data_IF_403023484977
#
_entry.id   IF_403023484977
#
_cell.length_a   1.000
_cell.length_b   1.000
_cell.length_c   1.000
_cell.angle_alpha   90.00
_cell.angle_beta   90.00
_cell.angle_gamma   90.00
#
_symmetry.space_group_name_H-M   'P 1'
#
loop_
_entity.id
_entity.type
_entity.pdbx_description
1 polymer ?
#
# COMPACT_ATOMS: atom_id res chain seq x y z
N UNK A 1 -2.66 37.50 16.14
CA UNK A 1 -2.07 36.64 14.94
C UNK A 1 -2.93 35.54 14.87
N UNK A 2 -3.74 35.09 13.50
CA UNK A 2 -4.73 34.03 13.38
C UNK A 2 -3.68 32.78 13.20
N UNK A 3 -3.16 32.03 13.91
CA UNK A 3 -2.56 30.60 14.01
C UNK A 3 -3.10 30.01 12.73
N UNK A 4 -4.05 29.66 12.42
CA UNK A 4 -4.98 29.12 11.81
C UNK A 4 -5.68 29.44 10.74
N UNK A 5 -5.94 30.36 9.97
CA UNK A 5 -6.82 31.04 9.70
C UNK A 5 -7.65 30.43 8.23
N UNK A 6 -6.74 30.35 6.95
CA UNK A 6 -7.24 29.55 6.06
C UNK A 6 -7.16 28.49 5.83
N UNK A 7 -6.28 27.71 6.39
CA UNK A 7 -5.98 26.42 6.15
C UNK A 7 -7.42 25.58 7.73
N UNK A 8 -7.18 25.87 8.03
CA UNK A 8 -8.26 25.23 9.40
C UNK A 8 -9.55 25.36 8.82
N UNK A 9 -10.34 26.12 8.14
CA UNK A 9 -11.39 26.37 6.79
C UNK A 9 -11.03 25.10 5.71
N UNK A 10 -9.90 25.31 5.30
CA UNK A 10 -9.50 23.93 4.20
C UNK A 10 -9.92 22.87 4.36
N UNK A 11 -8.89 22.75 6.00
CA UNK A 11 -9.35 21.14 6.32
C UNK A 11 -10.35 20.93 7.09
N UNK A 12 -11.50 21.88 7.94
CA UNK A 12 -12.23 21.36 8.09
C UNK A 12 -13.32 21.05 6.91
N UNK A 13 -13.14 22.07 6.02
CA UNK A 13 -14.51 21.78 4.82
C UNK A 13 -13.93 20.14 4.03
N UNK A 14 -12.76 19.81 4.22
CA UNK A 14 -12.19 18.54 3.81
C UNK A 14 -12.10 17.78 4.53
N UNK A 15 -12.56 17.71 5.90
CA UNK A 15 -12.67 17.10 6.73
C UNK A 15 -14.61 16.28 6.58
N UNK A 16 -15.35 17.60 6.62
CA UNK A 16 -17.08 16.99 6.23
C UNK A 16 -17.02 16.60 4.85
N UNK A 17 -16.16 16.92 3.70
CA UNK A 17 -16.60 16.07 2.36
C UNK A 17 -16.07 14.61 3.00
N UNK A 18 -15.24 14.52 3.70
CA UNK A 18 -14.31 13.01 3.88
C UNK A 18 -15.80 12.31 4.89
N UNK A 19 -16.21 13.20 5.81
CA UNK A 19 -17.29 12.21 6.25
C UNK A 19 -18.96 11.81 5.88
N UNK A 20 -19.41 13.45 5.03
CA UNK A 20 -20.23 12.62 4.09
C UNK A 20 -20.09 12.33 2.45
N UNK A 21 -18.84 12.69 1.91
CA UNK A 21 -19.00 12.45 0.45
C UNK A 21 -18.66 11.01 0.55
N UNK A 22 -17.74 10.34 1.43
CA UNK A 22 -16.92 9.19 1.00
C UNK A 22 -18.24 8.02 1.27
N UNK A 23 -19.19 8.40 2.31
CA UNK A 23 -20.16 7.30 2.31
C UNK A 23 -20.93 7.15 1.02
N UNK A 24 -20.97 8.38 0.03
CA UNK A 24 -21.67 8.15 -1.10
C UNK A 24 -20.72 7.42 -2.53
N UNK A 25 -19.27 8.59 -2.55
CA UNK A 25 -18.76 8.35 -3.78
C UNK A 25 -17.65 7.84 -2.68
N UNK A 26 -17.26 6.76 -3.49
CA UNK A 26 -15.96 6.38 -2.62
C UNK A 26 -14.74 6.29 -3.82
N UNK A 27 -13.77 6.78 -3.97
CA UNK A 27 -12.69 6.30 -5.28
C UNK A 27 -12.14 4.62 -5.33
N UNK A 28 -11.83 3.97 -3.96
CA UNK A 28 -11.60 2.95 -4.17
C UNK A 28 -12.56 2.12 -4.53
N UNK A 29 -13.95 2.50 -4.02
CA UNK A 29 -15.03 1.52 -4.64
C UNK A 29 -15.15 1.45 -6.17
N UNK A 30 -14.78 2.57 -6.50
CA UNK A 30 -15.18 3.03 -8.02
C UNK A 30 -13.73 2.24 -8.80
N UNK A 31 -12.31 2.06 -7.98
CA UNK A 31 -11.44 1.63 -8.80
C UNK A 31 -11.70 0.02 -8.83
N UNK A 32 -12.20 -0.59 -7.96
CA UNK A 32 -12.64 -2.36 -7.30
C UNK A 32 -13.08 -2.36 -8.13
N UNK A 33 -14.69 -1.89 -8.42
CA UNK A 33 -16.08 -2.02 -8.90
C UNK A 33 -15.69 -1.80 -10.44
N UNK A 34 -14.60 -0.90 -11.49
CA UNK A 34 -15.11 -0.70 -13.07
C UNK A 34 -14.83 -2.13 -13.80
N UNK A 35 -13.93 -3.09 -13.87
CA UNK A 35 -13.53 -3.95 -14.35
C UNK A 35 -13.31 -5.42 -13.85
N UNK A 36 -13.29 -5.45 -12.73
CA UNK A 36 -13.46 -6.88 -11.90
C UNK A 36 -14.56 -7.49 -12.27
N UNK A 37 -14.32 -8.83 -12.33
CA UNK A 37 -15.58 -9.70 -13.07
C UNK A 37 -15.29 -10.61 -11.50
N UNK A 38 -16.37 -11.39 -11.36
CA UNK A 38 -16.50 -12.16 -9.92
C UNK A 38 -17.17 -14.06 -10.82
N UNK A 39 -16.66 -14.68 -10.35
CA UNK A 39 -17.48 -15.94 -11.32
C UNK A 39 -18.77 -16.33 -10.22
N UNK A 40 -19.45 -16.80 -10.80
CA UNK A 40 -20.56 -17.15 -9.96
C UNK A 40 -20.66 -18.60 -9.51
N UNK A 41 -21.18 -19.09 -8.55
CA UNK A 41 -21.12 -20.10 -7.83
C UNK A 41 -22.38 -20.73 -9.28
N UNK A 42 -21.75 -22.17 -9.86
CA UNK A 42 -22.39 -23.09 -10.53
C UNK A 42 -23.67 -23.39 -9.73
N UNK A 43 -25.00 -23.43 -10.50
CA UNK A 43 -25.97 -23.84 -9.91
C UNK A 43 -26.21 -25.33 -9.28
N UNK A 44 -26.53 -26.14 -8.86
CA UNK A 44 -26.73 -28.00 -8.27
C UNK A 44 -27.21 -28.02 -10.04
N UNK A 45 -28.37 -27.89 -10.35
CA UNK A 45 -28.54 -28.27 -11.82
C UNK A 45 -27.35 -28.25 -13.32
N UNK A 46 -26.11 -27.66 -12.88
CA UNK A 46 -25.16 -27.48 -13.80
C UNK A 46 -24.41 -28.51 -13.58
N UNK A 47 -24.09 -28.26 -12.05
CA UNK A 47 -22.79 -29.34 -11.41
C UNK A 47 -23.79 -31.04 -11.78
N UNK A 48 -25.13 -30.88 -11.53
CA UNK A 48 -25.43 -32.18 -11.82
C UNK A 48 -24.88 -32.86 -13.05
N UNK A 49 -25.64 -31.65 -14.19
CA UNK A 49 -25.50 -32.27 -15.99
C UNK A 49 -24.14 -32.28 -16.05
N UNK A 50 -23.08 -31.65 -15.93
CA UNK A 50 -21.88 -31.86 -15.97
C UNK A 50 -21.27 -32.95 -15.10
N UNK A 51 -21.85 -33.18 -14.05
CA UNK A 51 -21.43 -34.85 -13.37
C UNK A 51 -22.03 -35.78 -13.62
N UNK A 52 -22.72 -36.12 -14.57
CA UNK A 52 -23.74 -37.14 -15.66
C UNK A 52 -24.65 -37.85 -14.65
N UNK A 53 -24.63 -36.47 -13.49
CA UNK A 53 -25.53 -37.06 -12.42
C UNK A 53 -26.89 -37.03 -12.98
N UNK A 54 -28.00 -37.51 -13.21
CA UNK A 54 -29.68 -37.02 -13.25
C UNK A 54 -30.14 -37.32 -11.85
N UNK A 55 -30.68 -36.15 -11.55
CA UNK A 55 -31.47 -36.00 -10.43
C UNK A 55 -32.46 -36.54 -10.49
N UNK A 56 -33.25 -38.22 -10.43
CA UNK A 56 -33.83 -39.06 -10.57
C UNK A 56 -35.36 -38.71 -10.16
N UNK A 57 -36.28 -37.89 -11.01
CA UNK A 57 -37.31 -37.68 -10.35
C UNK A 57 -38.74 -38.44 -10.05
N UNK A 58 -37.82 -39.72 -10.42
CA UNK A 58 -39.14 -41.26 -10.12
C UNK A 58 -38.08 -42.45 -9.73
N UNK A 59 -38.35 -42.11 -8.35
CA UNK A 59 -38.47 -43.96 -7.08
C UNK A 59 -39.56 -43.55 -6.73
N UNK A 60 -40.77 -44.25 -7.41
CA UNK A 60 -42.14 -44.33 -6.73
C UNK A 60 -41.65 -45.72 -5.63
N UNK A 61 -42.11 -45.02 -4.33
CA UNK A 61 -42.96 -45.91 -3.56
C UNK A 61 -42.00 -47.87 -3.91
N UNK A 62 -40.89 -48.19 -2.88
CA UNK A 62 -40.89 -49.80 -3.13
C UNK A 62 -40.63 -50.08 -1.35
N UNK A 63 -41.00 -50.40 -0.82
CA UNK A 63 -41.51 -50.37 0.61
C UNK A 63 -40.33 -51.13 1.14
N UNK A 64 -39.86 -50.63 2.64
CA UNK A 64 -40.03 -51.39 3.96
C UNK A 64 -38.45 -50.44 4.21
N UNK A 65 -38.15 -50.29 5.80
CA UNK A 65 -37.36 -50.29 6.86
C UNK A 65 -37.07 -48.57 7.10
N UNK A 66 -37.41 -49.23 8.94
CA UNK A 66 -37.67 -47.75 9.95
C UNK A 66 -36.22 -47.44 10.36
N UNK A 67 -36.27 -46.45 10.52
CA UNK A 67 -35.81 -45.77 11.29
C UNK A 67 -34.22 -44.63 10.54
N UNK A 68 -34.97 -43.27 10.62
CA UNK A 68 -33.86 -42.24 10.53
C UNK A 68 -34.12 -41.32 10.73
N UNK A 69 -34.82 -40.08 11.41
CA UNK A 69 -35.04 -38.75 11.85
C UNK A 69 -33.90 -38.22 11.16
N UNK A 70 -33.59 -37.98 9.69
CA UNK A 70 -32.62 -37.10 9.30
C UNK A 70 -33.63 -35.68 8.87
N UNK A 71 -33.14 -34.70 9.00
CA UNK A 71 -33.11 -32.91 8.88
C UNK A 71 -33.77 -32.92 7.04
N UNK A 72 -35.14 -32.64 7.06
CA UNK A 72 -35.80 -32.49 5.76
C UNK A 72 -35.56 -31.14 5.09
N UNK A 73 -34.31 -30.41 4.94
CA UNK A 73 -33.59 -29.75 4.15
C UNK A 73 -33.83 -29.84 3.06
N UNK A 74 -34.31 -29.64 1.87
CA UNK A 74 -34.61 -30.19 0.72
C UNK A 74 -33.68 -30.56 -0.16
N UNK A 75 -32.09 -29.90 0.07
CA UNK A 75 -31.34 -30.48 -0.73
C UNK A 75 -30.39 -31.45 -0.21
N UNK A 76 -30.93 -32.21 -1.63
CA UNK A 76 -30.30 -33.56 -1.64
C UNK A 76 -28.59 -33.60 -2.15
N UNK A 77 -28.05 -33.90 -0.42
CA UNK A 77 -26.53 -33.70 -1.10
C UNK A 77 -26.12 -34.66 -2.24
N UNK A 78 -25.45 -33.85 -3.06
CA UNK A 78 -24.89 -34.78 -4.28
C UNK A 78 -23.19 -35.08 -4.33
N UNK A 79 -22.94 -36.01 -4.43
CA UNK A 79 -21.54 -36.21 -4.44
C UNK A 79 -21.00 -35.97 -6.05
N UNK A 80 -20.23 -34.70 -6.14
CA UNK A 80 -19.47 -34.25 -7.26
C UNK A 80 -17.90 -34.67 -7.39
N UNK A 81 -17.71 -35.37 -8.81
CA UNK A 81 -16.01 -35.43 -8.68
C UNK A 81 -15.34 -34.79 -8.73
N UNK A 82 -14.44 -34.43 -8.36
CA UNK A 82 -13.41 -33.31 -8.02
C UNK A 82 -13.03 -32.89 -9.69
N UNK A 83 -12.69 -33.76 -10.70
CA UNK A 83 -12.25 -33.23 -11.57
C UNK A 83 -12.93 -33.14 -12.95
N UNK A 84 -13.83 -32.07 -12.71
CA UNK A 84 -15.16 -31.90 -13.57
C UNK A 84 -14.19 -30.24 -13.88
N UNK A 85 -14.56 -29.80 -15.36
CA UNK A 85 -14.35 -28.78 -16.10
C UNK A 85 -15.88 -28.15 -16.39
N UNK A 86 -15.77 -27.25 -15.28
CA UNK A 86 -16.91 -26.42 -15.43
C UNK A 86 -17.06 -25.15 -16.04
N UNK A 87 -17.28 -24.86 -16.67
CA UNK A 87 -17.49 -23.27 -17.46
C UNK A 87 -18.69 -22.60 -16.80
N UNK A 88 -17.70 -22.13 -15.66
CA UNK A 88 -17.98 -20.93 -14.83
C UNK A 88 -18.31 -19.58 -15.50
N UNK A 89 -20.07 -18.93 -14.90
CA UNK A 89 -20.43 -17.73 -15.41
C UNK A 89 -20.26 -16.81 -14.55
N UNK A 90 -19.99 -15.27 -15.12
CA UNK A 90 -19.16 -14.53 -15.12
C UNK A 90 -19.95 -12.89 -14.72
N UNK A 91 -19.57 -12.71 -13.41
CA UNK A 91 -20.80 -11.49 -13.48
C UNK A 91 -20.09 -10.31 -12.82
N UNK A 92 -20.22 -9.01 -13.28
CA UNK A 92 -19.61 -7.57 -12.20
C UNK A 92 -19.61 -7.58 -11.00
N UNK A 93 -18.40 -7.23 -10.93
CA UNK A 93 -18.25 -7.19 -8.98
C UNK A 93 -19.24 -6.79 -8.57
N UNK A 94 -20.18 -6.44 -7.61
CA UNK A 94 -21.27 -5.60 -6.91
C UNK A 94 -20.19 -4.81 -5.81
N UNK A 95 -20.28 -3.29 -5.15
CA UNK A 95 -19.96 -2.99 -4.07
C UNK A 95 -20.48 -3.83 -2.74
N UNK A 96 -21.35 -4.78 -2.87
CA UNK A 96 -21.83 -5.47 -1.63
C UNK A 96 -20.64 -6.57 -1.58
N UNK A 97 -20.42 -7.30 -3.02
CA UNK A 97 -19.77 -8.66 -2.42
C UNK A 97 -18.12 -8.06 -2.05
N UNK A 98 -17.90 -6.88 -2.04
CA UNK A 98 -16.84 -6.34 -1.37
C UNK A 98 -16.48 -6.40 -0.40
N UNK A 99 -17.54 -5.91 0.55
CA UNK A 99 -17.41 -5.68 2.18
C UNK A 99 -17.30 -6.53 2.86
N UNK A 100 -17.41 -8.39 2.02
CA UNK A 100 -16.83 -9.29 2.85
C UNK A 100 -15.49 -9.46 2.95
N UNK A 101 -14.44 -8.87 1.81
CA UNK A 101 -13.16 -8.98 1.89
C UNK A 101 -12.61 -8.07 3.27
N UNK A 102 -11.80 -9.19 4.31
CA UNK A 102 -11.08 -8.57 5.55
C UNK A 102 -10.58 -7.07 5.72
N UNK A 103 -9.96 -6.86 4.64
CA UNK A 103 -9.15 -5.39 4.76
C UNK A 103 -9.73 -4.57 3.89
N UNK A 104 -10.94 -4.85 3.19
CA UNK A 104 -11.92 -3.69 2.43
C UNK A 104 -12.07 -2.34 2.98
N UNK A 105 -12.27 -2.03 4.02
CA UNK A 105 -12.62 -1.12 4.91
C UNK A 105 -11.37 -0.46 5.20
N UNK A 106 -9.99 -0.74 5.79
CA UNK A 106 -9.36 -0.27 5.60
C UNK A 106 -8.78 0.23 4.51
N UNK A 107 -8.82 -0.86 3.22
CA UNK A 107 -8.54 0.02 2.00
C UNK A 107 -9.30 1.31 1.44
N UNK A 108 -10.76 0.81 1.78
CA UNK A 108 -11.55 2.36 1.20
C UNK A 108 -10.69 3.35 2.05
N UNK A 109 -10.74 3.23 3.41
CA UNK A 109 -10.99 4.76 4.15
C UNK A 109 -9.09 5.39 3.97
N UNK A 110 -7.95 4.37 3.71
CA UNK A 110 -6.97 4.43 3.16
C UNK A 110 -6.96 5.65 2.23
N UNK A 111 -7.25 5.01 1.05
CA UNK A 111 -7.35 5.43 -0.05
C UNK A 111 -8.22 6.72 -0.25
N UNK A 112 -9.51 6.50 0.49
CA UNK A 112 -10.40 8.14 0.07
C UNK A 112 -9.67 9.13 1.21
N UNK A 113 -8.85 8.77 1.93
CA UNK A 113 -8.39 9.54 2.73
C UNK A 113 -7.15 9.86 2.05
N UNK A 114 -6.18 9.03 1.79
CA UNK A 114 -4.88 9.66 1.04
C UNK A 114 -5.55 10.91 -0.01
N UNK A 115 -6.10 10.93 -1.02
CA UNK A 115 -6.94 11.52 -1.91
C UNK A 115 -7.22 13.24 -1.42
N UNK A 116 -7.99 12.80 -0.19
CA UNK A 116 -8.52 14.50 0.31
C UNK A 116 -7.46 14.85 0.73
N UNK A 117 -6.57 13.95 1.17
CA UNK A 117 -4.90 14.90 1.94
C UNK A 117 -4.36 15.69 0.68
N UNK A 118 -4.00 14.80 -0.48
CA UNK A 118 -3.57 15.47 -1.59
C UNK A 118 -3.97 16.38 -2.24
N UNK A 119 -5.29 16.91 -1.77
CA UNK A 119 -6.20 17.69 -2.10
C UNK A 119 -5.89 19.02 -1.59
N UNK A 120 -6.48 18.78 0.15
CA UNK A 120 -5.27 19.62 0.94
C UNK A 120 -4.12 20.00 0.52
N UNK A 121 -3.32 19.72 0.49
CA UNK A 121 -2.11 19.16 -0.12
C UNK A 121 -1.78 20.48 -1.44
N UNK A 122 -2.63 20.02 -2.45
CA UNK A 122 -2.22 20.83 -3.33
C UNK A 122 -3.27 22.32 -3.06
N UNK A 123 -4.08 22.76 -2.77
CA UNK A 123 -4.76 23.70 -2.40
C UNK A 123 -4.22 24.31 -1.29
N UNK A 124 -3.58 23.59 -0.45
CA UNK A 124 -2.51 24.35 0.36
C UNK A 124 -1.42 25.05 -0.27
N UNK A 125 -0.74 24.45 -0.87
CA UNK A 125 0.31 24.86 -1.88
C UNK A 125 0.19 25.88 -3.30
N UNK A 126 -0.95 26.13 -3.54
CA UNK A 126 -1.45 26.88 -4.63
C UNK A 126 -1.91 28.21 -3.77
N UNK A 127 -2.16 27.96 -2.63
CA UNK A 127 -2.28 28.80 -2.12
C UNK A 127 -0.67 29.52 -1.14
N UNK A 128 0.09 29.18 -0.91
CA UNK A 128 1.53 29.84 -0.36
C UNK A 128 1.77 30.25 -1.54
N UNK A 129 1.77 29.65 -3.05
CA UNK A 129 2.33 30.25 -4.07
C UNK A 129 1.47 31.69 -4.81
N UNK A 130 0.37 31.80 -3.94
CA UNK A 130 -0.49 33.24 -4.52
C UNK A 130 0.04 33.97 -3.44
N UNK A 131 0.13 33.71 -2.05
CA UNK A 131 -0.04 34.16 -0.87
C UNK A 131 0.73 33.58 0.14
N UNK A 132 2.38 34.57 -0.15
CA UNK A 132 3.38 34.11 0.71
C UNK A 132 3.28 34.27 2.48
N UNK A 133 2.41 33.48 2.90
CA UNK A 133 2.21 33.24 4.52
C UNK A 133 3.56 32.62 5.38
N UNK A 134 4.05 33.95 6.15
CA UNK A 134 5.50 33.67 7.18
C UNK A 134 5.07 32.83 8.48
N UNK A 135 3.89 32.93 9.10
CA UNK A 135 3.51 32.56 10.28
C UNK A 135 2.38 31.17 10.40
N UNK A 136 2.45 30.99 9.54
CA UNK A 136 1.16 29.75 9.78
C UNK A 136 1.99 28.06 9.67
N UNK A 137 1.54 27.43 10.17
CA UNK A 137 1.92 25.89 10.22
C UNK A 137 1.18 25.08 9.34
N UNK A 138 1.74 24.72 8.71
CA UNK A 138 1.13 24.07 7.34
C UNK A 138 0.54 22.60 7.97
N UNK A 139 -1.23 22.91 7.62
CA UNK A 139 -1.68 21.66 7.91
C UNK A 139 -1.44 20.70 7.34
N UNK A 140 -1.42 20.74 6.05
CA UNK A 140 -1.75 19.65 4.82
C UNK A 140 -0.68 18.53 5.15
N UNK A 141 0.78 19.27 5.90
CA UNK A 141 1.52 18.58 6.15
C UNK A 141 1.20 17.40 7.16
N UNK A 142 0.39 17.91 7.99
CA UNK A 142 -0.07 17.53 9.09
C UNK A 142 -1.53 15.97 8.48
N UNK A 143 -1.56 15.78 7.16
CA UNK A 143 -2.44 14.81 6.82
C UNK A 143 -1.77 14.27 5.84
N UNK A 144 -0.75 14.83 5.47
CA UNK A 144 0.86 13.70 4.82
C UNK A 144 0.81 12.41 5.82
N UNK A 145 1.61 12.84 6.80
CA UNK A 145 1.73 12.35 7.94
C UNK A 145 0.88 11.34 8.88
N UNK A 146 -0.14 11.79 8.77
CA UNK A 146 -1.62 10.94 8.82
C UNK A 146 -2.09 9.87 7.71
N UNK A 147 -1.59 9.96 7.05
CA UNK A 147 -1.58 9.75 5.57
C UNK A 147 -0.64 8.07 5.82
N UNK A 148 0.81 8.12 5.80
CA UNK A 148 1.86 7.69 6.33
C UNK A 148 1.46 7.02 7.33
N UNK A 149 1.28 7.15 8.88
CA UNK A 149 0.80 6.88 10.03
C UNK A 149 -0.32 5.13 9.54
N UNK A 150 -1.45 5.47 8.70
CA UNK A 150 -2.70 4.70 8.08
C UNK A 150 -1.99 3.81 7.68
N UNK A 151 -0.87 3.77 6.65
CA UNK A 151 -0.09 2.93 5.88
C UNK A 151 0.58 2.23 6.56
N UNK A 152 1.13 2.78 7.17
CA UNK A 152 1.88 2.21 8.31
C UNK A 152 1.46 1.14 9.57
N UNK A 153 0.13 1.66 9.85
CA UNK A 153 -0.39 0.33 11.08
C UNK A 153 -1.05 -0.47 9.79
N UNK A 154 -1.29 -0.12 8.79
CA UNK A 154 -2.08 -1.35 8.06
C UNK A 154 -0.82 -2.09 7.13
N UNK A 155 -0.18 -1.80 7.18
CA UNK A 155 1.20 -2.37 6.71
C UNK A 155 1.43 -3.26 8.11
N UNK A 156 1.93 -2.72 8.83
CA UNK A 156 1.75 -3.77 10.12
C UNK A 156 0.80 -4.46 10.36
N UNK A 157 -0.45 -4.23 10.41
CA UNK A 157 -1.59 -5.56 10.65
C UNK A 157 -1.36 -6.49 9.64
N UNK A 158 -1.21 -6.29 8.34
CA UNK A 158 -1.12 -7.20 7.17
C UNK A 158 0.51 -8.26 7.96
N UNK A 159 1.40 -7.74 8.51
CA UNK A 159 2.79 -8.58 8.79
C UNK A 159 2.21 -9.33 9.90
N UNK A 160 1.58 -8.67 10.94
CA UNK A 160 0.94 -9.47 11.90
C UNK A 160 0.50 -10.38 11.96
N UNK A 161 -0.53 -10.88 10.38
CA UNK A 161 -1.68 -11.85 10.07
C UNK A 161 -0.74 -12.87 9.80
N UNK A 162 0.45 -12.60 8.84
CA UNK A 162 1.69 -13.78 8.21
C UNK A 162 2.38 -14.14 9.45
N UNK A 163 2.55 -12.87 10.46
CA UNK A 163 3.34 -13.76 12.03
C UNK A 163 2.42 -14.73 13.09
N UNK A 164 0.87 -14.44 12.67
CA UNK A 164 0.10 -15.44 13.68
C UNK A 164 -0.28 -17.00 12.87
N UNK A 165 0.04 -17.23 11.91
CA UNK A 165 -0.75 -18.49 11.22
C UNK A 165 0.43 -20.03 11.78
N UNK A 166 -0.23 -20.90 12.26
CA UNK A 166 0.69 -21.98 13.17
C UNK A 166 1.53 -22.60 12.14
N UNK A 167 0.93 -22.63 10.94
CA UNK A 167 2.50 -23.11 9.84
C UNK A 167 3.44 -22.17 9.39
N UNK A 168 3.67 -21.08 10.14
CA UNK A 168 3.80 -19.49 9.24
C UNK A 168 5.48 -19.63 9.34
N UNK A 169 6.39 -20.85 10.09
CA UNK A 169 7.70 -20.58 10.17
C UNK A 169 8.24 -20.61 8.89
N UNK A 170 8.02 -20.55 7.85
CA UNK A 170 8.69 -20.18 6.83
C UNK A 170 8.44 -19.13 6.27
N UNK A 171 7.39 -18.33 7.02
CA UNK A 171 6.91 -16.78 6.63
C UNK A 171 7.76 -15.86 7.46
N UNK A 172 7.75 -16.28 8.85
CA UNK A 172 8.67 -15.54 9.81
C UNK A 172 10.15 -15.33 9.20
N UNK A 173 10.52 -16.77 9.04
CA UNK A 173 11.98 -16.83 8.38
C UNK A 173 12.37 -15.85 7.47
N UNK A 174 11.47 -15.80 6.56
CA UNK A 174 11.69 -14.70 5.31
C UNK A 174 11.59 -13.46 5.24
N UNK A 175 10.71 -13.27 6.05
CA UNK A 175 10.61 -11.85 6.69
C UNK A 175 11.75 -11.07 7.71
N UNK A 176 11.93 -12.55 8.64
CA UNK A 176 13.18 -12.15 9.51
C UNK A 176 14.93 -12.00 8.08
N UNK A 177 14.87 -12.73 7.64
CA UNK A 177 16.46 -12.64 6.44
C UNK A 177 16.07 -11.34 5.84
N UNK A 178 14.83 -11.06 5.62
CA UNK A 178 14.46 -9.83 4.48
C UNK A 178 14.93 -8.82 5.18
N UNK A 179 14.88 -8.34 6.35
CA UNK A 179 14.68 -7.66 7.27
C UNK A 179 16.45 -7.39 7.32
N UNK A 180 17.07 -8.52 7.53
CA UNK A 180 18.57 -8.62 7.82
C UNK A 180 19.65 -8.14 6.58
N UNK A 181 18.57 -8.68 5.29
CA UNK A 181 19.23 -7.86 3.81
C UNK A 181 18.96 -6.48 3.61
N UNK A 182 17.63 -5.96 4.14
CA UNK A 182 17.30 -4.73 3.58
C UNK A 182 18.11 -3.64 5.21
N UNK A 183 18.32 -4.11 6.34
CA UNK A 183 19.54 -3.86 6.86
C UNK A 183 21.09 -3.40 6.73
N UNK A 184 21.44 -4.36 5.93
CA UNK A 184 22.57 -4.56 5.73
C UNK A 184 22.83 -4.04 4.34
N UNK A 185 21.97 -3.96 2.86
CA UNK A 185 22.02 -3.39 2.36
C UNK A 185 21.83 -1.53 2.74
N UNK A 186 21.17 -1.08 3.22
CA UNK A 186 20.98 0.38 4.06
C UNK A 186 22.31 0.64 4.86
N UNK A 187 23.09 -0.10 5.54
CA UNK A 187 24.29 0.35 5.79
C UNK A 187 25.18 0.53 5.03
N UNK A 188 25.31 -0.14 3.74
CA UNK A 188 26.13 0.29 2.98
C UNK A 188 26.14 1.36 2.13
N UNK A 189 24.46 1.72 2.13
CA UNK A 189 23.98 2.93 1.07
C UNK A 189 24.14 4.32 2.11
N UNK A 190 23.96 3.76 3.24
CA UNK A 190 24.53 5.00 4.18
C UNK A 190 26.27 5.28 4.48
N UNK A 191 26.85 4.27 4.06
CA UNK A 191 28.16 4.36 4.64
C UNK A 191 28.68 5.17 3.36
N UNK A 192 28.17 4.66 2.10
CA UNK A 192 28.45 5.80 0.64
C UNK A 192 28.76 7.11 0.90
N UNK A 193 29.48 7.84 0.39
CA UNK A 193 30.04 9.23 0.45
C UNK A 193 28.51 10.16 -0.24
N UNK A 194 28.44 11.28 0.30
CA UNK A 194 27.18 12.12 0.60
C UNK A 194 27.59 12.81 -0.86
N UNK A 195 28.62 12.91 -1.38
CA UNK A 195 29.26 13.04 -3.16
C UNK A 195 28.32 12.40 -4.07
N UNK A 196 27.69 10.97 -3.80
CA UNK A 196 27.84 9.87 -4.80
C UNK A 196 25.95 10.35 -4.31
N UNK A 197 25.37 10.26 -3.34
CA UNK A 197 23.88 10.08 -2.82
C UNK A 197 23.37 11.01 -2.23
N UNK A 198 22.49 11.82 -2.59
CA UNK A 198 21.71 13.36 -1.76
C UNK A 198 20.33 13.05 -0.77
N UNK A 199 21.66 11.98 0.09
CA UNK A 199 20.70 12.03 1.44
C UNK A 199 20.45 13.72 2.04
N UNK A 200 22.00 14.25 2.21
CA UNK A 200 21.73 15.69 3.25
C UNK A 200 22.12 15.13 4.58
N UNK A 201 22.33 14.19 4.76
CA UNK A 201 21.90 13.59 5.93
C UNK A 201 23.66 14.28 7.24
N UNK A 202 24.59 14.53 6.62
CA UNK A 202 25.87 15.73 7.55
C UNK A 202 25.19 16.87 8.01
N UNK A 203 24.84 17.53 7.14
CA UNK A 203 24.27 18.79 7.24
C UNK A 203 23.08 18.74 8.06
N UNK A 204 22.12 17.50 7.82
CA UNK A 204 21.10 17.45 9.68
C UNK A 204 21.80 16.96 10.47
N UNK A 205 22.78 16.13 10.69
CA UNK A 205 23.13 15.57 11.98
C UNK A 205 24.15 16.90 12.44
N UNK A 206 25.04 17.85 11.77
CA UNK A 206 25.91 18.76 12.41
C UNK A 206 24.75 19.65 12.79
N UNK A 207 23.58 20.06 12.36
CA UNK A 207 22.88 21.03 12.72
C UNK A 207 22.08 20.68 13.70
N UNK A 208 21.65 19.21 13.59
CA UNK A 208 20.89 19.20 15.07
C UNK A 208 21.29 18.85 16.65
N UNK A 209 22.98 18.47 16.32
CA UNK A 209 24.14 18.53 17.22
C UNK A 209 24.55 19.42 17.62
N UNK A 210 24.76 20.41 17.20
CA UNK A 210 24.94 21.99 17.63
C UNK A 210 23.40 22.69 18.13
N UNK A 211 21.95 22.44 18.08
CA UNK A 211 21.11 22.22 18.47
C UNK A 211 20.52 21.60 19.86
N UNK A 212 21.10 20.68 19.59
CA UNK A 212 21.42 19.66 21.02
C UNK A 212 22.13 19.82 22.25
N UNK A 213 23.00 20.62 21.84
CA UNK A 213 24.22 20.79 22.62
C UNK A 213 24.35 22.46 22.73
N UNK A 214 23.08 23.25 22.63
CA UNK A 214 22.80 24.09 22.86
C UNK A 214 22.04 24.15 23.90
N UNK A 215 21.11 23.32 23.92
CA UNK A 215 20.09 23.13 24.40
C UNK A 215 20.42 21.80 26.05
N UNK A 216 21.69 21.41 25.66
CA UNK A 216 22.10 20.51 26.71
C UNK A 216 22.65 21.51 27.48
N UNK A 217 23.67 22.52 27.18
CA UNK A 217 24.06 23.31 28.29
C UNK A 217 23.27 24.31 28.96
N UNK A 218 21.74 24.83 28.05
CA UNK A 218 20.63 25.41 28.64
C UNK A 218 20.42 24.29 30.17
N UNK A 219 20.29 23.19 30.12
CA UNK A 219 19.97 22.20 31.15
C UNK A 219 21.38 21.79 32.07
N UNK A 220 22.17 22.47 31.70
CA UNK A 220 23.56 22.35 32.81
C UNK A 220 24.28 20.91 32.84
N UNK A 221 24.31 20.50 31.53
CA UNK A 221 24.43 19.07 31.06
C UNK A 221 25.76 19.45 29.95
N UNK A 222 27.00 19.46 30.20
CA UNK A 222 28.59 19.51 29.68
C UNK A 222 28.86 18.30 28.97
N UNK A 223 27.43 17.99 27.59
CA UNK A 223 27.81 16.64 26.88
C UNK A 223 28.37 17.34 25.22
N UNK A 224 29.17 16.70 24.75
CA UNK A 224 29.51 16.72 23.62
C UNK A 224 28.93 16.93 21.84
N UNK A 225 27.54 16.35 22.90
CA UNK A 225 26.42 15.30 21.67
C UNK A 225 26.04 14.53 22.29
N UNK A 226 24.98 14.46 21.76
CA UNK A 226 23.72 13.08 22.23
C UNK A 226 23.77 11.66 21.74
N UNK A 227 24.67 11.75 20.41
CA UNK A 227 24.55 10.31 19.86
C UNK A 227 26.12 10.83 18.72
N UNK A 228 26.96 9.82 18.57
CA UNK A 228 27.98 9.26 17.51
C UNK A 228 27.20 9.37 15.85
N UNK A 229 28.07 9.81 14.92
CA UNK A 229 27.58 9.85 13.27
C UNK A 229 27.34 8.43 13.26
N UNK A 230 28.00 7.76 13.43
CA UNK A 230 27.84 6.17 13.02
C UNK A 230 26.98 5.30 13.99
N UNK A 231 26.26 5.75 15.58
CA UNK A 231 25.29 5.38 15.68
C UNK A 231 23.98 6.20 15.02
N UNK A 232 23.61 7.09 15.03
CA UNK A 232 23.03 7.72 14.32
C UNK A 232 22.83 6.85 12.64
N UNK A 233 23.72 6.80 11.83
CA UNK A 233 23.45 5.92 11.25
C UNK A 233 22.80 4.48 11.42
N UNK A 234 23.30 3.79 12.14
CA UNK A 234 22.90 2.57 11.96
C UNK A 234 21.93 2.50 12.92
N UNK A 235 21.17 3.53 13.69
CA UNK A 235 19.72 3.53 14.39
C UNK A 235 18.93 3.90 12.98
N UNK A 236 19.07 4.39 11.83
CA UNK A 236 18.19 4.71 10.37
C UNK A 236 18.59 3.52 9.57
N UNK A 237 19.69 2.57 9.89
CA UNK A 237 19.78 1.57 9.35
C UNK A 237 18.75 0.08 9.96
N UNK A 238 18.65 0.50 10.98
CA UNK A 238 17.76 -0.64 11.62
C UNK A 238 16.47 -0.37 11.76
N UNK A 239 16.11 1.12 11.55
CA UNK A 239 14.51 1.60 11.41
C UNK A 239 14.20 1.06 9.60
N UNK A 240 15.36 1.24 8.68
CA UNK A 240 14.85 0.66 7.44
C UNK A 240 15.20 -0.80 7.03
N UNK A 241 16.00 -1.48 7.76
CA UNK A 241 16.03 -2.76 7.71
C UNK A 241 14.63 -3.28 8.48
N UNK A 242 13.81 -2.85 9.63
CA UNK A 242 12.55 -3.07 10.13
C UNK A 242 11.31 -2.52 8.99
N UNK A 243 11.42 -1.30 8.22
CA UNK A 243 10.28 -1.16 7.44
C UNK A 243 10.44 -2.03 6.30
N UNK A 244 11.95 -2.86 5.38
CA UNK A 244 11.90 -3.80 4.91
C UNK A 244 11.74 -4.74 4.88
N UNK A 245 11.80 -5.36 6.13
CA UNK A 245 11.23 -6.50 6.49
C UNK A 245 9.80 -6.71 6.37
N UNK A 246 8.57 -5.56 6.48
CA UNK A 246 7.23 -5.32 6.79
C UNK A 246 6.93 -4.84 4.94
N UNK A 247 7.66 -4.73 4.35
CA UNK A 247 7.56 -4.67 2.87
C UNK A 247 7.83 -5.96 2.32
N UNK A 248 8.53 -7.00 2.55
CA UNK A 248 8.83 -8.20 1.80
C UNK A 248 7.53 -9.08 1.42
N UNK A 249 6.22 -9.17 1.93
CA UNK A 249 5.07 -10.07 1.56
C UNK A 249 4.14 -9.10 1.03
N UNK A 250 3.95 -7.85 1.28
CA UNK A 250 3.25 -6.54 -0.30
C UNK A 250 4.24 -6.67 -1.23
N UNK A 251 5.46 -6.49 -1.41
CA UNK A 251 6.77 -6.29 -2.45
C UNK A 251 6.17 -8.06 -3.37
N UNK A 252 6.26 -9.33 -2.71
CA UNK A 252 6.12 -10.16 -3.38
C UNK A 252 4.89 -10.41 -3.72
N UNK A 253 3.70 -10.19 -3.43
CA UNK A 253 2.65 -10.12 -3.59
C UNK A 253 2.31 -8.90 -4.98
N UNK A 254 2.87 -7.87 -4.87
CA UNK A 254 3.05 -6.80 -6.00
C UNK A 254 3.62 -7.78 -7.22
N UNK A 255 5.46 -8.45 -6.99
CA UNK A 255 5.99 -8.96 -8.28
C UNK A 255 4.56 -9.78 -8.78
N UNK A 256 3.96 -10.80 -8.27
CA UNK A 256 3.01 -11.86 -8.63
C UNK A 256 2.13 -11.28 -9.14
N UNK A 257 1.58 -9.90 -8.98
CA UNK A 257 -0.02 -9.48 -9.50
C UNK A 257 0.86 -8.64 -10.58
N UNK A 258 2.05 -8.12 -11.07
CA UNK A 258 2.84 -7.60 -12.16
C UNK A 258 2.54 -9.03 -13.22
N UNK A 259 3.26 -10.39 -12.32
CA UNK A 259 3.41 -11.46 -13.47
C UNK A 259 2.03 -11.58 -14.01
N UNK A 260 0.87 -11.77 -13.25
CA UNK A 260 -0.78 -12.50 -13.41
C UNK A 260 -0.99 -11.18 -14.55
N UNK A 261 -1.04 -10.09 -14.52
CA UNK A 261 -1.13 -8.75 -14.93
C UNK A 261 -0.69 -8.84 -16.46
N UNK A 262 0.58 -8.98 -16.56
CA UNK A 262 1.28 -9.78 -17.69
C UNK A 262 0.68 -10.39 -18.93
N UNK A 263 0.35 -11.83 -17.77
CA UNK A 263 -0.11 -12.87 -18.73
C UNK A 263 -1.23 -12.72 -19.31
N UNK A 264 -2.45 -11.82 -18.86
CA UNK A 264 -3.43 -11.83 -18.81
C UNK A 264 -3.84 -10.73 -20.11
N UNK A 265 -2.70 -9.39 -19.90
CA UNK A 265 -2.74 -9.03 -20.88
C UNK A 265 -1.53 -8.65 -22.20
N UNK A 266 -1.55 -10.54 -22.47
CA UNK A 266 -0.13 -10.97 -23.61
C UNK A 266 -0.96 -10.47 -24.94
N UNK A 267 -2.18 -10.52 -25.05
CA UNK A 267 -2.46 -9.71 -26.70
C UNK A 267 -2.62 -8.58 -26.93
N UNK A 268 -2.14 -7.54 -25.95
CA UNK A 268 -2.58 -6.44 -25.91
C UNK A 268 -1.27 -5.80 -25.59
N UNK A 269 0.05 -5.38 -26.84
CA UNK A 269 0.73 -5.00 -26.68
C UNK A 269 1.26 -3.68 -26.04
N UNK A 270 0.35 -2.63 -26.34
CA UNK A 270 0.72 -1.44 -25.17
C UNK A 270 0.23 -1.55 -23.96
N UNK A 271 -1.18 -1.91 -23.46
CA UNK A 271 -0.91 -2.54 -22.29
C UNK A 271 0.24 -3.35 -21.19
N UNK A 272 0.68 -4.17 -21.88
CA UNK A 272 1.76 -4.89 -21.47
C UNK A 272 3.08 -3.66 -21.41
N UNK A 273 3.73 -2.98 -22.47
CA UNK A 273 4.35 -1.89 -22.27
C UNK A 273 3.99 -1.00 -21.00
N UNK A 274 2.78 -0.71 -20.73
CA UNK A 274 2.59 0.21 -20.19
C UNK A 274 3.00 -0.25 -18.57
N UNK A 275 2.32 -1.60 -18.22
CA UNK A 275 2.88 -2.47 -17.11
C UNK A 275 4.36 -2.49 -17.01
N UNK A 276 5.42 -2.91 -17.90
CA UNK A 276 6.22 -2.53 -17.80
C UNK A 276 7.28 -1.11 -16.91
N UNK A 277 6.57 0.00 -18.09
CA UNK A 277 6.77 1.07 -17.40
C UNK A 277 5.92 1.34 -16.08
N UNK A 278 5.03 0.87 -15.66
CA UNK A 278 4.85 1.45 -14.29
C UNK A 278 5.45 0.37 -13.16
N UNK A 279 6.38 -0.58 -13.84
CA UNK A 279 6.91 -1.45 -12.72
C UNK A 279 8.06 -0.76 -12.36
N UNK A 280 8.82 -0.26 -13.49
CA UNK A 280 10.81 0.28 -14.06
C UNK A 280 10.53 1.64 -13.13
N UNK A 281 9.10 2.22 -13.06
CA UNK A 281 8.72 3.90 -12.41
C UNK A 281 9.70 3.99 -11.21
N UNK A 282 9.26 3.36 -10.37
CA UNK A 282 10.02 3.60 -8.85
C UNK A 282 11.34 3.50 -8.93
N UNK A 283 12.35 3.04 -9.77
CA UNK A 283 13.59 2.61 -10.08
C UNK A 283 13.75 3.94 -10.54
N UNK A 284 13.35 4.71 -11.46
CA UNK A 284 13.81 6.00 -11.61
C UNK A 284 13.53 6.97 -10.61
N UNK A 285 12.77 7.29 -10.01
CA UNK A 285 12.85 8.01 -8.67
C UNK A 285 13.66 7.72 -7.35
N UNK A 286 14.17 6.24 -7.78
CA UNK A 286 15.34 5.96 -6.68
C UNK A 286 16.70 6.57 -7.54
N UNK A 287 16.77 6.76 -8.55
CA UNK A 287 17.84 6.89 -9.44
C UNK A 287 18.13 8.64 -9.05
N UNK A 288 16.54 9.52 -9.28
CA UNK A 288 16.90 10.39 -8.83
C UNK A 288 17.42 11.21 -6.97
N UNK A 289 18.28 10.34 -6.27
CA UNK A 289 18.80 10.60 -5.81
C UNK A 289 20.37 10.38 -5.21
N UNK A 290 20.11 10.14 -6.83
CA UNK A 290 22.20 9.37 -7.13
C UNK A 290 22.60 10.86 -7.87
N UNK A 291 23.35 11.69 -7.23
CA UNK A 291 23.83 12.84 -8.14
C UNK A 291 24.21 12.89 -9.24
N UNK A 292 25.27 12.58 -9.37
CA UNK A 292 25.88 12.07 -11.16
C UNK A 292 24.85 11.61 -11.92
N UNK A 293 23.64 10.86 -12.09
CA UNK A 293 22.42 10.69 -12.48
C UNK A 293 21.30 12.07 -12.29
N UNK A 294 21.22 12.28 -11.59
CA UNK A 294 20.12 13.60 -11.46
C UNK A 294 20.35 14.76 -11.45
N UNK A 295 21.59 15.01 -10.47
CA UNK A 295 21.91 16.88 -10.82
C UNK A 295 22.27 16.91 -11.75
N UNK A 296 23.62 16.13 -12.01
CA UNK A 296 24.09 16.70 -13.37
C UNK A 296 23.30 16.64 -14.24
N UNK A 297 22.22 15.77 -14.67
CA UNK A 297 21.51 15.70 -15.39
C UNK A 297 20.02 17.03 -15.66
N UNK A 298 20.06 17.01 -14.39
CA UNK A 298 18.74 18.21 -14.44
C UNK A 298 19.04 19.77 -13.57
N UNK A 299 20.04 20.08 -13.11
CA UNK A 299 20.51 21.24 -12.31
C UNK A 299 21.33 21.63 -12.53
N UNK A 300 22.23 20.61 -13.36
CA UNK A 300 24.06 21.62 -13.60
C UNK A 300 24.47 21.41 -14.97
N UNK A 301 23.63 20.86 -15.51
CA UNK A 301 23.91 20.90 -17.29
C UNK A 301 22.94 21.70 -18.30
N UNK A 302 23.58 23.02 -17.86
CA UNK A 302 22.91 24.11 -19.12
C UNK A 302 22.99 23.48 -20.18
N UNK A 303 22.20 23.34 -21.15
CA UNK A 303 22.02 22.65 -22.60
C UNK A 303 22.13 24.07 -22.83
N UNK A 304 23.50 23.65 -24.22
CA UNK A 304 23.82 25.02 -25.06
C UNK A 304 22.01 25.60 -25.69
N UNK A 305 21.94 27.14 -25.34
CA UNK A 305 20.53 27.39 -25.68
C UNK A 305 20.06 27.90 -24.81
N UNK A 306 20.33 27.84 -23.83
CA UNK A 306 19.46 28.23 -22.34
C UNK A 306 20.33 29.40 -21.50
N UNK A 307 19.48 30.21 -22.15
CA UNK A 307 20.76 31.28 -21.27
C UNK A 307 20.50 30.96 -20.08
N UNK A 308 21.65 31.09 -18.79
CA UNK A 308 21.43 30.94 -17.55
C UNK A 308 20.68 32.08 -16.73
N UNK A 309 19.67 31.46 -15.81
CA UNK A 309 19.66 32.47 -14.39
C UNK A 309 20.51 32.64 -13.74
#
# INVERSE_FOLDING_TARGET
>A
MAIFGVQLVVTMVMASVLQKVSAHFSLARWLLSYRLMRYLHPSDEELLSVAGLQRNPGKSKGKKGKDSRRDDSGDSEFMVPKNIELQLDVAAVQPEDMIQLHYYSEYQWLLDFAICALFVYIITEVYYFLIPVKDEVNLSILWCILVIGFAIKILLSLTAEYFRGEEAVGERSLCLTAGFLFFFIAMIVLIADEDFLEFGLEPAYTSFNVSAHSFLKDQGLNSSGPASKLMFKLTLALWCGLIGSFFTFPGLRFARMHKDALRYCSERPFLKTLLHISFILPVFVVLMWVKPVARHYFTERTWPGIPGT
#
